data_IF_668408308685
#
_entry.id   IF_668408308685
#
_cell.length_a   1.000
_cell.length_b   1.000
_cell.length_c   1.000
_cell.angle_alpha   90.00
_cell.angle_beta   90.00
_cell.angle_gamma   90.00
#
_symmetry.space_group_name_H-M   'P 1'
#
loop_
_entity.id
_entity.type
_entity.pdbx_description
1 polymer ?
#
# COMPACT_ATOMS: atom_id res chain seq x y z
N UNK A 1 -14.26 26.86 10.31
CA UNK A 1 -14.27 25.45 10.24
C UNK A 1 -15.61 25.27 9.43
N UNK A 2 -15.52 24.51 8.14
CA UNK A 2 -17.10 24.24 7.96
C UNK A 2 -17.40 22.96 8.36
N UNK A 3 -18.60 22.75 8.64
CA UNK A 3 -19.36 21.78 9.43
C UNK A 3 -19.53 20.38 8.67
N UNK A 4 -18.45 19.65 8.70
CA UNK A 4 -19.10 18.23 7.91
C UNK A 4 -21.14 18.17 7.74
N UNK A 5 -21.01 18.04 6.39
CA UNK A 5 -22.40 17.78 6.08
C UNK A 5 -22.82 16.48 6.72
N UNK A 6 -23.77 16.13 7.16
CA UNK A 6 -24.16 14.78 7.26
C UNK A 6 -24.71 13.67 6.13
N UNK A 7 -24.97 14.53 5.31
CA UNK A 7 -25.15 14.10 3.73
C UNK A 7 -24.15 13.54 3.05
N UNK A 8 -22.61 14.36 3.39
CA UNK A 8 -21.51 13.82 2.93
C UNK A 8 -20.93 12.55 3.79
N UNK A 9 -21.20 12.04 4.41
CA UNK A 9 -20.75 10.94 6.11
C UNK A 9 -21.12 9.31 5.46
N UNK A 10 -22.68 10.23 5.02
CA UNK A 10 -23.71 8.75 4.33
C UNK A 10 -23.63 8.76 2.87
N UNK A 11 -22.89 9.72 2.17
CA UNK A 11 -22.92 9.46 0.93
C UNK A 11 -21.09 8.33 0.77
N UNK A 12 -19.82 9.05 1.59
CA UNK A 12 -19.08 8.50 1.81
C UNK A 12 -19.01 6.74 2.10
N UNK A 13 -19.91 6.35 3.17
CA UNK A 13 -20.00 5.50 3.67
C UNK A 13 -20.55 4.60 2.30
N UNK A 14 -21.61 4.63 1.86
CA UNK A 14 -22.11 3.99 0.88
C UNK A 14 -21.62 3.64 0.03
N UNK A 15 -20.50 4.52 -0.31
CA UNK A 15 -19.66 4.08 -1.36
C UNK A 15 -18.04 3.44 -1.34
N UNK A 16 -18.06 3.30 0.01
CA UNK A 16 -17.01 2.86 0.96
C UNK A 16 -17.12 1.17 1.08
N UNK A 17 -18.55 1.16 1.30
CA UNK A 17 -19.07 -0.57 1.60
C UNK A 17 -19.18 -0.89 -0.09
N UNK A 18 -19.60 -0.56 -1.06
CA UNK A 18 -19.70 -0.64 -2.42
C UNK A 18 -18.27 -0.92 -2.80
N UNK A 19 -17.17 -0.05 -2.71
CA UNK A 19 -15.79 -0.64 -2.88
C UNK A 19 -15.46 -1.80 -1.93
N UNK A 20 -15.65 -2.02 -0.76
CA UNK A 20 -15.18 -3.42 -0.32
C UNK A 20 -16.42 -4.26 -0.59
N UNK A 21 -17.54 -4.66 -0.82
CA UNK A 21 -18.19 -5.17 -1.74
C UNK A 21 -17.23 -5.57 -2.96
N UNK A 22 -17.38 -4.83 -3.68
CA UNK A 22 -16.72 -5.21 -5.17
C UNK A 22 -14.53 -5.66 -4.84
N UNK A 23 -14.41 -5.53 -4.14
CA UNK A 23 -12.58 -5.86 -3.34
C UNK A 23 -13.00 -7.01 -2.70
N UNK A 24 -13.69 -7.78 -1.84
CA UNK A 24 -14.26 -8.88 -1.75
C UNK A 24 -14.26 -9.90 -3.02
N UNK A 25 -15.07 -9.61 -3.71
CA UNK A 25 -15.34 -10.28 -5.02
C UNK A 25 -13.82 -10.71 -5.96
N UNK A 26 -13.41 -9.51 -5.78
CA UNK A 26 -12.05 -9.36 -7.02
C UNK A 26 -11.03 -10.96 -6.43
N UNK A 27 -11.00 -10.14 -4.60
CA UNK A 27 -10.18 -11.07 -3.75
C UNK A 27 -10.66 -12.73 -4.19
N UNK A 28 -11.80 -12.67 -4.15
CA UNK A 28 -12.38 -14.04 -4.34
C UNK A 28 -12.10 -14.92 -5.56
N UNK A 29 -12.37 -14.21 -6.84
CA UNK A 29 -12.11 -14.37 -7.99
C UNK A 29 -10.29 -14.59 -7.99
N UNK A 30 -9.42 -14.32 -7.27
CA UNK A 30 -8.15 -13.98 -7.75
C UNK A 30 -8.15 -15.54 -6.92
N UNK A 31 -8.22 -15.54 -5.80
CA UNK A 31 -7.97 -17.03 -5.18
C UNK A 31 -8.47 -17.70 -5.75
N UNK A 32 -9.70 -17.99 -6.31
CA UNK A 32 -10.02 -19.14 -7.32
C UNK A 32 -8.82 -19.78 -8.41
N UNK A 33 -8.71 -18.32 -9.36
CA UNK A 33 -7.71 -18.49 -10.35
C UNK A 33 -6.34 -19.20 -9.78
N UNK A 34 -5.68 -18.69 -8.64
CA UNK A 34 -5.00 -19.15 -7.95
C UNK A 34 -4.93 -20.80 -7.87
N UNK A 35 -5.94 -20.98 -7.28
CA UNK A 35 -6.21 -22.74 -6.39
C UNK A 35 -6.60 -23.46 -8.27
N UNK A 36 -6.94 -22.80 -9.30
CA UNK A 36 -6.93 -23.41 -10.81
C UNK A 36 -5.50 -23.65 -11.15
N UNK A 37 -4.96 -22.35 -11.23
CA UNK A 37 -3.26 -22.72 -12.02
C UNK A 37 -2.43 -23.90 -10.87
N UNK A 38 -2.60 -23.49 -9.35
CA UNK A 38 -2.31 -24.61 -8.59
C UNK A 38 -2.55 -25.96 -9.13
N UNK A 39 -3.61 -26.67 -8.86
CA UNK A 39 -4.48 -27.99 -9.49
C UNK A 39 -3.69 -28.47 -10.79
N UNK A 40 -3.74 -27.11 -12.11
CA UNK A 40 -3.58 -27.40 -13.00
C UNK A 40 -1.80 -27.48 -13.29
N UNK A 41 -0.98 -27.01 -12.39
CA UNK A 41 0.56 -26.89 -12.31
C UNK A 41 1.34 -28.40 -11.72
N UNK A 42 0.10 -29.23 -11.11
CA UNK A 42 1.20 -30.42 -10.37
C UNK A 42 1.27 -31.44 -10.84
N UNK A 43 2.28 -31.35 -11.53
CA UNK A 43 2.96 -32.32 -13.22
C UNK A 43 4.36 -31.76 -12.20
N UNK A 44 4.76 -30.67 -11.96
CA UNK A 44 6.46 -30.34 -11.93
C UNK A 44 6.79 -29.78 -11.07
N UNK A 45 8.01 -30.00 -10.53
CA UNK A 45 8.57 -29.71 -8.89
C UNK A 45 8.50 -27.65 -8.92
N UNK A 46 8.48 -27.36 -10.06
CA UNK A 46 8.52 -26.00 -10.07
C UNK A 46 7.22 -25.01 -9.63
N UNK A 47 5.85 -26.02 -10.29
CA UNK A 47 4.87 -25.61 -9.49
C UNK A 47 4.72 -25.74 -8.32
N UNK A 48 4.86 -26.63 -7.15
CA UNK A 48 5.29 -27.23 -5.95
C UNK A 48 5.67 -26.04 -5.44
N UNK A 49 6.64 -24.53 -5.56
CA UNK A 49 7.40 -24.12 -4.81
C UNK A 49 6.66 -22.78 -5.11
N UNK A 50 6.19 -23.21 -6.25
CA UNK A 50 5.13 -21.75 -6.82
C UNK A 50 3.57 -21.45 -5.77
N UNK A 51 2.97 -22.65 -5.73
CA UNK A 51 1.25 -22.97 -4.64
C UNK A 51 1.81 -22.88 -3.56
N UNK A 52 3.35 -23.24 -2.91
CA UNK A 52 3.75 -23.30 -1.25
C UNK A 52 3.88 -21.62 -1.10
N UNK A 53 4.31 -21.01 -1.93
CA UNK A 53 4.77 -19.48 -1.77
C UNK A 53 3.62 -18.65 -1.82
N UNK A 54 2.75 -18.72 -2.44
CA UNK A 54 1.02 -18.57 -2.56
C UNK A 54 0.52 -18.45 -1.21
N UNK A 55 0.31 -19.83 -1.17
CA UNK A 55 0.28 -20.21 0.52
C UNK A 55 0.67 -19.60 1.83
N UNK A 56 2.27 -19.72 1.64
CA UNK A 56 2.64 -18.84 3.12
C UNK A 56 2.31 -17.13 2.96
N UNK A 57 2.54 -16.47 1.98
CA UNK A 57 1.57 -15.12 1.27
C UNK A 57 0.47 -15.15 1.69
N UNK A 58 -0.72 -16.19 1.86
CA UNK A 58 -2.04 -15.95 2.16
C UNK A 58 -1.82 -16.06 3.81
N UNK A 59 -1.25 -17.06 4.30
CA UNK A 59 -1.50 -17.32 5.70
C UNK A 59 -0.45 -16.02 6.64
N UNK A 60 0.19 -15.52 6.43
CA UNK A 60 1.00 -14.53 7.18
C UNK A 60 1.00 -13.65 6.73
N UNK A 61 -0.28 -13.19 6.19
CA UNK A 61 -0.70 -11.65 5.24
C UNK A 61 0.12 -10.69 4.81
N UNK A 62 0.26 -9.52 4.18
CA UNK A 62 1.20 -8.51 3.88
C UNK A 62 2.10 -8.73 4.62
N UNK A 63 2.99 -8.52 4.36
CA UNK A 63 4.09 -8.26 5.22
C UNK A 63 5.33 -7.04 4.40
N UNK A 64 5.24 -5.54 4.65
CA UNK A 64 5.60 -4.96 3.90
C UNK A 64 7.77 -5.64 4.13
N UNK A 65 8.06 -5.34 3.07
CA UNK A 65 9.78 -5.35 3.62
C UNK A 65 9.90 -4.09 3.90
N UNK A 66 10.37 -4.23 5.69
CA UNK A 66 11.01 -3.37 5.84
C UNK A 66 11.98 -3.14 6.00
N UNK A 67 13.09 -3.56 5.11
CA UNK A 67 14.38 -3.45 5.05
C UNK A 67 14.29 -2.73 3.60
N UNK A 68 13.71 -2.79 3.05
CA UNK A 68 14.21 -2.09 1.56
C UNK A 68 14.04 -0.16 1.16
N UNK A 69 14.13 0.19 2.80
CA UNK A 69 14.50 1.66 2.44
C UNK A 69 15.41 2.05 1.95
N UNK A 70 16.19 2.26 0.70
CA UNK A 70 17.53 2.57 0.13
C UNK A 70 18.29 4.25 0.51
N UNK A 71 19.01 4.42 0.60
CA UNK A 71 19.47 5.54 0.59
C UNK A 71 19.41 6.21 -0.53
N UNK A 72 20.32 7.28 -1.07
CA UNK A 72 20.52 8.15 -2.10
C UNK A 72 21.35 7.06 -3.42
N UNK A 73 22.32 6.44 -2.72
CA UNK A 73 23.80 5.95 -2.98
C UNK A 73 23.20 4.20 -3.05
N UNK A 74 21.63 3.87 -2.95
CA UNK A 74 21.58 2.40 -3.16
C UNK A 74 21.67 1.14 -2.17
N UNK A 75 22.23 1.84 -1.14
CA UNK A 75 22.82 1.09 -0.06
C UNK A 75 21.10 1.00 0.85
N UNK A 76 20.98 -0.55 1.27
CA UNK A 76 19.77 -0.62 2.00
C UNK A 76 20.20 0.01 3.43
N UNK A 77 18.96 0.69 4.01
CA UNK A 77 19.32 1.23 5.48
C UNK A 77 18.92 0.61 6.63
N UNK A 78 19.30 0.55 7.57
CA UNK A 78 18.86 -1.23 8.68
C UNK A 78 18.80 -0.46 9.57
N UNK A 79 18.97 0.82 10.06
CA UNK A 79 18.88 1.67 11.37
C UNK A 79 17.60 2.90 11.25
N UNK A 80 17.00 2.54 12.23
CA UNK A 80 15.72 3.37 12.45
C UNK A 80 15.91 4.76 12.23
N UNK A 81 16.51 6.07 13.46
CA UNK A 81 17.26 6.50 12.89
C UNK A 81 17.01 7.23 11.66
N UNK A 82 18.75 6.41 10.85
CA UNK A 82 18.51 6.80 8.91
C UNK A 82 17.60 6.38 8.41
N UNK A 83 16.39 5.90 8.67
CA UNK A 83 15.34 5.48 8.03
C UNK A 83 14.55 6.82 8.28
N UNK A 84 14.16 7.14 9.68
CA UNK A 84 13.33 8.21 9.75
C UNK A 84 14.01 9.91 9.26
N UNK A 85 14.93 9.68 9.03
CA UNK A 85 16.14 10.77 8.25
C UNK A 85 15.97 10.46 6.57
N UNK A 86 15.75 9.95 6.14
CA UNK A 86 15.17 9.65 4.73
C UNK A 86 13.87 9.83 4.31
N UNK A 87 13.04 9.46 5.43
CA UNK A 87 11.65 10.14 5.03
C UNK A 87 11.40 11.60 5.21
N UNK A 88 12.29 12.49 6.39
CA UNK A 88 12.33 13.63 6.53
C UNK A 88 12.81 14.53 5.47
N UNK A 89 13.86 13.87 4.48
CA UNK A 89 14.29 14.54 3.64
C UNK A 89 13.39 15.23 1.97
N UNK A 90 11.96 14.11 1.79
CA UNK A 90 10.99 14.57 0.75
C UNK A 90 10.44 15.99 1.33
N UNK A 91 9.82 15.47 2.50
CA UNK A 91 9.05 16.82 2.99
C UNK A 91 9.61 17.78 3.36
N UNK A 92 10.50 17.86 3.45
CA UNK A 92 11.39 19.53 3.83
C UNK A 92 11.80 19.90 1.96
N UNK A 93 11.76 19.18 0.91
CA UNK A 93 12.23 20.12 -0.51
C UNK A 93 10.87 19.62 -0.98
N UNK A 94 9.53 19.42 -1.13
CA UNK A 94 8.20 19.26 -1.45
C UNK A 94 7.83 20.91 -0.48
N UNK A 95 7.79 20.76 0.43
CA UNK A 95 7.65 22.40 1.53
C UNK A 95 8.77 23.46 0.38
N UNK A 96 9.65 23.13 0.29
CA UNK A 96 10.41 24.18 -0.23
C UNK A 96 10.21 24.69 -1.58
N UNK A 97 9.12 23.69 -2.76
CA UNK A 97 9.41 23.92 -3.71
C UNK A 97 7.80 24.27 -4.27
N UNK A 98 7.04 24.43 -3.24
CA UNK A 98 5.78 24.79 -3.58
C UNK A 98 5.17 25.66 -2.06
N UNK A 99 4.82 26.54 -2.50
CA UNK A 99 4.91 28.09 -1.89
C UNK A 99 5.52 29.03 -0.76
N UNK A 100 6.49 29.58 -1.02
CA UNK A 100 6.53 31.10 -0.91
C UNK A 100 6.22 31.79 -2.22
N UNK A 101 5.02 32.07 -2.17
CA UNK A 101 3.88 32.60 -3.40
C UNK A 101 2.61 32.56 -2.33
N UNK A 102 2.66 33.13 -1.29
CA UNK A 102 1.56 33.59 0.02
C UNK A 102 1.41 34.31 1.33
N UNK A 103 1.97 35.71 0.07
CA UNK A 103 2.17 36.63 0.67
C UNK A 103 0.24 37.33 0.81
N UNK A 104 -0.35 37.18 2.07
CA UNK A 104 -1.50 38.01 1.98
C UNK A 104 -1.12 38.23 3.91
N UNK A 105 -0.21 39.51 3.21
CA UNK A 105 -0.35 40.48 4.83
C UNK A 105 -1.65 40.77 5.25
N UNK A 106 -1.67 40.76 6.40
CA UNK A 106 -2.56 41.57 7.16
C UNK A 106 -1.59 42.38 8.05
N UNK A 107 -2.38 43.49 7.83
CA UNK A 107 -1.81 45.07 8.59
C UNK A 107 -0.42 45.46 7.88
#
# INVERSE_FOLDING_TARGET
>A
MQRNTEGGELLYREVDKQVQREARKDKARWLEEQCAEMEQGLGGNSSLRKSYSIIKKLRRGFQPNQRNIKSKDNRVLTDLLSILQRWKQPSEQLCGSTMCAGSFTTC
#
